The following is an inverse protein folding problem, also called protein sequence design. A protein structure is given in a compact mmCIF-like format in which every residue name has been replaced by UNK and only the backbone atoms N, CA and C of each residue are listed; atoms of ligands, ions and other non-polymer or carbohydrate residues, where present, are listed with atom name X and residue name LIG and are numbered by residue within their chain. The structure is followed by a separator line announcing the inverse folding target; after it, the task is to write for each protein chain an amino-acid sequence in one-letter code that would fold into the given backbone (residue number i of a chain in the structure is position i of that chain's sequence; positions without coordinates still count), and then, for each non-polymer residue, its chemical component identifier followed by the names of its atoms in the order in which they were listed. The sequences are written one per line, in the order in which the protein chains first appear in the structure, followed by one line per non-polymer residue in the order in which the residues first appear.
data_IF_785833039945
#
_entry.id   IF_785833039945
#
_cell.length_a   1.000
_cell.length_b   1.000
_cell.length_c   1.000
_cell.angle_alpha   90.00
_cell.angle_beta   90.00
_cell.angle_gamma   90.00
#
_symmetry.space_group_name_H-M   'P 1'
#
loop_
_entity.id
_entity.type
_entity.pdbx_description
1 polymer ?
#
# COMPACT_ATOMS: atom_id res chain seq x y z
N UNK A 1 -24.70 -10.62 -2.29
CA UNK A 1 -24.05 -9.59 -1.38
C UNK A 1 -24.62 -8.37 -2.03
N UNK A 2 -24.68 -7.38 -1.70
CA UNK A 2 -25.42 -5.98 -2.23
C UNK A 2 -23.50 -5.26 -2.61
N UNK A 3 -23.62 -5.09 -3.88
CA UNK A 3 -22.09 -4.43 -4.33
C UNK A 3 -22.47 -3.31 -3.54
N UNK A 4 -23.02 -2.95 -3.41
CA UNK A 4 -22.40 -1.39 -3.18
C UNK A 4 -21.97 -1.11 -1.40
N UNK A 5 -22.83 -2.00 -0.47
CA UNK A 5 -22.62 -2.67 0.78
C UNK A 5 -21.40 -3.01 0.63
N UNK A 6 -20.80 -4.03 -0.13
CA UNK A 6 -19.68 -4.57 -0.07
C UNK A 6 -18.55 -3.37 -0.43
N UNK A 7 -18.77 -2.70 -1.37
CA UNK A 7 -17.77 -1.33 -1.57
C UNK A 7 -17.38 -0.55 -0.27
N UNK A 8 -18.67 -0.03 0.16
CA UNK A 8 -18.70 0.62 1.53
C UNK A 8 -18.02 -0.24 2.59
N UNK A 9 -17.60 -1.26 2.84
CA UNK A 9 -17.66 -2.18 3.62
C UNK A 9 -15.94 -2.18 3.73
N UNK A 10 -15.58 -2.29 2.23
CA UNK A 10 -13.97 -2.63 1.93
C UNK A 10 -13.19 -0.83 2.28
N UNK A 11 -14.24 0.10 1.88
CA UNK A 11 -13.70 0.99 2.29
C UNK A 11 -13.10 1.51 3.81
N UNK A 12 -14.32 1.05 4.42
CA UNK A 12 -14.36 0.63 6.17
C UNK A 12 -13.12 -0.13 6.33
N UNK A 13 -12.82 -1.25 6.12
CA UNK A 13 -11.40 -2.02 6.02
C UNK A 13 -10.05 -1.21 5.60
N UNK A 14 -9.84 -1.00 4.49
CA UNK A 14 -8.95 0.23 4.21
C UNK A 14 -8.70 1.46 5.02
N UNK A 15 -9.45 2.09 5.30
CA UNK A 15 -9.55 2.45 6.58
C UNK A 15 -9.08 2.41 7.72
N UNK A 16 -9.57 1.44 8.42
CA UNK A 16 -9.02 0.86 9.74
C UNK A 16 -7.98 -0.19 9.61
N UNK A 17 -7.45 -0.84 8.73
CA UNK A 17 -6.03 -0.84 8.26
C UNK A 17 -5.04 0.59 8.31
N UNK A 18 -5.24 1.39 7.98
CA UNK A 18 -4.52 2.54 7.36
C UNK A 18 -4.24 3.36 9.21
N UNK A 19 -5.35 3.09 10.10
CA UNK A 19 -5.40 3.19 11.93
C UNK A 19 -4.61 2.52 12.56
N UNK A 20 -4.42 1.01 12.42
CA UNK A 20 -3.50 0.03 12.91
C UNK A 20 -2.58 0.39 12.20
N UNK A 21 -2.30 0.26 10.96
CA UNK A 21 -0.71 0.66 10.52
C UNK A 21 -0.04 2.22 11.49
N UNK A 22 -0.95 3.01 11.63
CA UNK A 22 -0.38 4.25 12.13
C UNK A 22 0.15 4.19 13.49
N UNK A 23 -0.65 3.09 14.34
CA UNK A 23 -0.96 3.11 15.46
C UNK A 23 0.59 1.72 15.84
N UNK A 24 0.76 1.34 14.58
CA UNK A 24 1.57 0.21 14.57
C UNK A 24 3.19 0.67 15.05
N UNK A 25 3.11 1.73 13.90
CA UNK A 25 4.76 2.17 13.00
C UNK A 25 5.30 3.14 14.26
N UNK A 26 3.87 3.79 15.24
CA UNK A 26 4.18 5.04 15.62
C UNK A 26 5.59 5.33 16.44
N UNK A 27 6.34 4.21 17.15
CA UNK A 27 7.65 4.17 17.25
C UNK A 27 8.72 4.62 16.40
N UNK A 28 8.22 4.39 14.78
CA UNK A 28 9.00 4.57 13.67
C UNK A 28 9.17 5.94 13.41
N UNK A 29 8.19 6.40 13.52
CA UNK A 29 7.82 8.16 13.28
C UNK A 29 8.66 9.26 14.30
N UNK A 30 9.30 8.62 14.99
CA UNK A 30 10.49 9.60 16.26
C UNK A 30 11.89 9.74 15.07
N UNK A 31 12.14 8.79 14.35
CA UNK A 31 13.63 8.87 13.35
C UNK A 31 13.19 9.95 13.00
N UNK A 32 14.02 10.68 12.46
CA UNK A 32 14.27 11.86 11.99
C UNK A 32 14.19 11.46 10.24
N UNK A 33 12.98 12.40 9.17
CA UNK A 33 12.69 12.26 8.21
C UNK A 33 11.57 11.24 8.29
N UNK A 34 10.65 10.47 8.94
CA UNK A 34 9.84 9.26 9.13
C UNK A 34 8.98 10.03 9.30
N UNK A 35 8.95 11.44 10.13
CA UNK A 35 7.63 12.11 10.47
C UNK A 35 6.46 12.19 9.15
N UNK A 36 6.98 12.63 7.94
CA UNK A 36 6.62 12.75 6.78
C UNK A 36 6.12 11.61 6.44
N UNK A 37 6.01 10.06 5.86
CA UNK A 37 5.54 8.78 5.67
C UNK A 37 3.82 8.94 5.73
N UNK A 38 3.56 9.36 7.23
CA UNK A 38 1.92 9.10 7.57
C UNK A 38 1.25 9.98 6.63
N UNK A 39 1.38 11.57 6.48
CA UNK A 39 1.04 11.98 5.59
C UNK A 39 0.62 11.64 3.97
N UNK A 40 2.19 11.57 3.31
CA UNK A 40 2.52 10.70 2.05
C UNK A 40 1.48 9.65 1.80
N UNK A 41 1.53 8.39 2.82
CA UNK A 41 0.73 7.34 2.50
C UNK A 41 -1.38 7.84 2.53
N UNK A 42 -1.53 8.55 3.81
CA UNK A 42 -2.95 8.78 3.34
C UNK A 42 -3.20 10.07 2.30
N UNK A 43 -2.36 11.09 1.96
CA UNK A 43 -3.07 11.72 0.81
C UNK A 43 -2.31 11.21 -0.27
N UNK A 44 -1.42 10.76 -1.08
CA UNK A 44 -1.05 9.91 -1.93
C UNK A 44 -1.38 8.78 -2.29
N UNK A 45 -0.97 7.83 -1.30
CA UNK A 45 -1.18 5.99 -1.28
C UNK A 45 -2.96 5.89 -1.31
N UNK A 46 -3.56 5.88 -0.30
CA UNK A 46 -4.81 5.78 0.44
C UNK A 46 -5.90 6.55 0.37
N UNK A 47 -5.48 7.71 -0.54
CA UNK A 47 -6.87 8.78 -1.17
C UNK A 47 -8.14 8.07 -1.75
N UNK A 48 -9.43 7.40 -0.52
CA UNK A 48 -9.84 7.00 -1.02
C UNK A 48 -10.80 7.47 -2.56
N UNK A 49 -10.76 9.04 -3.31
CA UNK A 49 -11.82 9.67 -3.98
C UNK A 49 -11.70 9.15 -5.03
N UNK A 50 -10.24 8.95 -5.57
CA UNK A 50 -10.01 8.49 -7.25
C UNK A 50 -9.08 6.80 -7.45
N UNK A 51 -9.51 6.10 -6.45
CA UNK A 51 -8.92 4.77 -7.26
C UNK A 51 -8.91 3.88 -8.21
N UNK A 52 -10.36 4.33 -8.70
CA UNK A 52 -10.73 3.67 -10.18
C UNK A 52 -9.52 4.21 -11.44
N UNK A 53 -9.96 5.43 -11.00
CA UNK A 53 -8.79 6.35 -12.08
C UNK A 53 -7.87 6.45 -12.07
N UNK A 54 -7.04 6.01 -10.98
CA UNK A 54 -5.34 5.80 -10.46
C UNK A 54 -5.22 4.96 -11.08
N UNK A 55 -5.91 3.22 -10.72
CA UNK A 55 -5.88 1.92 -11.44
C UNK A 55 -5.64 1.74 -13.04
N UNK A 56 -6.66 2.80 -13.30
CA UNK A 56 -6.66 3.19 -14.97
C UNK A 56 -5.58 3.74 -15.70
N UNK A 57 -5.49 4.69 -14.59
CA UNK A 57 -3.94 5.96 -15.02
C UNK A 57 -2.90 4.63 -15.19
N UNK A 58 -2.65 3.60 -14.20
CA UNK A 58 -1.22 3.19 -14.04
C UNK A 58 -1.08 2.17 -14.93
N UNK A 59 -2.65 1.73 -15.44
CA UNK A 59 -2.49 0.60 -16.82
C UNK A 59 -1.82 1.26 -18.16
N UNK A 60 -2.54 2.15 -17.92
CA UNK A 60 -2.50 2.97 -19.09
C UNK A 60 -0.87 3.55 -19.37
N UNK A 61 -0.43 3.88 -18.42
CA UNK A 61 1.20 4.02 -18.02
C UNK A 61 1.85 3.03 -18.10
N UNK A 62 1.58 1.88 -17.65
CA UNK A 62 2.07 0.62 -17.76
C UNK A 62 2.52 0.48 -19.34
N UNK A 63 1.08 0.40 -20.26
CA UNK A 63 1.16 0.28 -21.36
C UNK A 63 1.72 1.06 -22.27
N UNK A 64 1.86 2.33 -21.64
CA UNK A 64 2.98 3.04 -23.03
C UNK A 64 4.35 2.89 -22.58
N UNK A 65 4.48 2.72 -21.43
CA UNK A 65 6.08 2.28 -21.12
C UNK A 65 6.48 1.19 -22.01
N UNK A 66 5.55 0.46 -22.12
CA UNK A 66 5.94 -0.90 -22.81
C UNK A 66 6.90 -0.31 -24.21
N UNK A 67 6.29 1.22 -24.63
CA UNK A 67 6.46 0.97 -26.09
C UNK A 67 8.04 2.26 -26.51
N UNK A 68 8.24 3.01 -24.92
CA UNK A 68 9.08 4.14 -24.70
C UNK A 68 9.90 3.53 -23.86
N UNK A 69 10.28 2.66 -22.78
CA UNK A 69 11.43 2.48 -21.59
C UNK A 69 11.86 1.14 -21.88
N UNK A 70 13.19 1.03 -21.08
CA UNK A 70 13.82 -0.46 -20.99
C UNK A 70 13.08 -1.46 -20.01
N UNK A 71 12.95 -2.82 -20.13
CA UNK A 71 12.53 -3.82 -19.95
C UNK A 71 12.33 -3.60 -18.46
N UNK A 72 13.47 -3.40 -17.54
CA UNK A 72 13.76 -3.12 -16.08
C UNK A 72 12.44 -2.02 -15.34
N UNK A 73 12.29 -0.81 -15.93
CA UNK A 73 11.84 0.05 -15.27
C UNK A 73 10.03 -0.48 -15.92
N UNK A 74 9.67 -1.03 -16.80
CA UNK A 74 8.57 -1.78 -17.04
C UNK A 74 7.78 -2.36 -15.94
N UNK A 75 9.01 -3.35 -15.85
CA UNK A 75 8.94 -4.75 -14.98
C UNK A 75 8.22 -3.70 -13.38
N UNK A 76 8.51 -3.14 -12.86
CA UNK A 76 8.98 -2.56 -11.64
C UNK A 76 6.90 -1.65 -11.81
N UNK A 77 6.43 -1.05 -12.79
CA UNK A 77 5.15 -0.53 -12.63
C UNK A 77 4.07 -2.08 -12.82
N UNK A 78 4.87 -2.72 -13.68
CA UNK A 78 3.87 -4.20 -13.38
C UNK A 78 3.65 -4.67 -12.35
N UNK A 79 4.85 -5.02 -11.21
CA UNK A 79 4.95 -5.22 -10.09
C UNK A 79 3.49 -4.13 -9.11
N UNK A 80 3.89 -3.15 -9.43
CA UNK A 80 2.86 -2.37 -8.44
C UNK A 80 1.30 -2.34 -8.89
N UNK A 81 1.09 -2.93 -10.12
CA UNK A 81 -0.30 -3.09 -10.91
C UNK A 81 -0.85 -4.39 -9.87
N UNK A 82 0.13 -5.68 -10.14
CA UNK A 82 -0.30 -6.82 -9.04
C UNK A 82 -0.10 -6.29 -7.88
N UNK A 83 0.70 -5.71 -6.74
CA UNK A 83 0.05 -5.58 -5.67
C UNK A 83 -1.32 -5.18 -5.29
N UNK A 84 -1.40 -3.32 -6.23
CA UNK A 84 -2.55 -3.14 -5.92
C UNK A 84 -4.17 -4.46 -6.28
N UNK A 85 -3.92 -4.97 -7.15
CA UNK A 85 -4.74 -6.17 -7.16
C UNK A 85 -4.88 -7.13 -6.41
N UNK A 86 -3.54 -7.43 -5.66
CA UNK A 86 -3.28 -8.35 -4.69
C UNK A 86 -4.33 -7.60 -3.76
N UNK A 87 -3.85 -6.76 -3.38
CA UNK A 87 -4.82 -5.62 -2.19
C UNK A 87 -5.71 -5.50 -1.87
N UNK A 88 -6.58 -5.46 -2.99
CA UNK A 88 -7.79 -5.09 -3.65
C UNK A 88 -8.85 -5.78 -3.08
N UNK A 89 -8.12 -7.37 -3.40
CA UNK A 89 -8.83 -8.79 -3.58
C UNK A 89 -8.79 -9.16 -2.21
N UNK A 90 -7.61 -8.75 -1.06
CA UNK A 90 -7.65 -9.44 0.33
C UNK A 90 -8.51 -8.32 1.12
N UNK A 91 -8.65 -7.13 0.42
CA UNK A 91 -9.47 -6.01 1.17
C UNK A 91 -10.90 -6.70 1.36
N UNK A 92 -11.45 -6.81 -0.20
CA UNK A 92 -13.16 -7.53 -0.72
C UNK A 92 -13.21 -8.70 0.58
N UNK A 93 -12.16 -9.51 0.34
CA UNK A 93 -12.47 -10.87 1.19
C UNK A 93 -12.91 -10.83 2.83
N UNK A 94 -11.47 -9.62 2.99
CA UNK A 94 -11.86 -9.15 4.49
C UNK A 94 -13.33 -8.78 4.93
N UNK A 95 -13.47 -7.75 3.56
CA UNK A 95 -15.17 -6.83 3.74
C UNK A 95 -15.96 -7.97 3.47
N UNK A 96 -16.13 -8.97 2.91
CA UNK A 96 -17.41 -10.29 3.23
C UNK A 96 -17.52 -10.82 4.31
N UNK A 97 -16.35 -10.83 4.64
CA UNK A 97 -16.57 -11.46 6.51
C UNK A 97 -17.29 -10.52 7.45
N UNK A 98 -16.69 -9.30 7.27
CA UNK A 98 -16.78 -8.25 7.88
C UNK A 98 -18.73 -8.09 8.11
N UNK A 99 -19.02 -8.39 6.61
CA UNK A 99 -20.73 -8.00 6.24
C UNK A 99 -21.33 -9.42 7.25
N UNK A 100 -20.65 -10.49 6.66
CA UNK A 100 -21.24 -11.98 7.02
C UNK A 100 -21.20 -12.13 8.62
N UNK A 101 -20.10 -11.68 9.27
CA UNK A 101 -20.46 -11.60 10.81
C UNK A 101 -20.32 -10.36 11.60
N UNK A 102 -21.60 -9.34 11.33
CA UNK A 102 -21.39 -8.26 11.53
C UNK A 102 -20.60 -7.68 12.05
N UNK A 103 -19.33 -7.51 12.07
CA UNK A 103 -18.07 -6.74 12.53
C UNK A 103 -17.93 -5.72 12.67
N UNK A 104 -19.02 -4.32 11.92
CA UNK A 104 -19.27 -3.27 12.10
C UNK A 104 -19.93 -2.38 12.52
N UNK A 105 -19.62 -1.16 13.47
CA UNK A 105 -20.60 -0.46 14.48
C UNK A 105 -20.62 0.51 14.36
N UNK A 106 -21.73 1.22 13.72
CA UNK A 106 -21.55 2.89 13.13
C UNK A 106 -20.28 3.51 11.78
N UNK A 107 -20.01 1.74 10.91
CA UNK A 107 -19.33 2.39 9.85
C UNK A 107 -17.84 2.18 10.25
N UNK A 108 -17.68 1.78 11.75
CA UNK A 108 -16.62 1.66 12.19
C UNK A 108 -15.98 0.04 12.39
N UNK A 109 -15.27 -0.19 11.73
CA UNK A 109 -14.75 -1.98 12.17
C UNK A 109 -13.04 -1.69 13.35
N UNK A 110 -13.59 -2.23 14.33
CA UNK A 110 -12.45 -2.17 15.26
C UNK A 110 -11.42 -2.91 15.21
N UNK A 111 -10.20 -2.91 15.62
CA UNK A 111 -8.34 -3.70 15.79
C UNK A 111 -9.47 -5.27 15.52
N UNK A 112 -9.91 -5.43 16.82
CA UNK A 112 -10.08 -6.89 17.24
C UNK A 112 -11.63 -7.42 15.76
N UNK A 113 -11.87 -6.90 15.54
CA UNK A 113 -12.87 -6.89 14.42
C UNK A 113 -12.46 -7.05 12.83
N UNK A 114 -11.36 -6.42 12.67
CA UNK A 114 -10.26 -6.48 11.83
C UNK A 114 -9.40 -7.47 11.53
N UNK A 115 -8.90 -8.20 12.39
CA UNK A 115 -8.40 -9.15 13.15
C UNK A 115 -8.93 -10.34 12.74
N UNK A 116 -10.06 -10.53 13.68
CA UNK A 116 -10.90 -11.33 13.27
C UNK A 116 -11.35 -11.79 11.95
N UNK A 117 -11.74 -10.80 11.23
CA UNK A 117 -12.05 -10.78 9.88
C UNK A 117 -10.95 -11.36 8.99
N UNK A 118 -9.89 -10.75 9.03
CA UNK A 118 -8.45 -11.80 8.57
C UNK A 118 -8.33 -13.16 8.46
N UNK A 119 -8.51 -13.13 9.88
CA UNK A 119 -8.04 -14.49 10.13
C UNK A 119 -9.73 -15.48 9.79
N UNK A 120 -10.46 -14.89 9.59
CA UNK A 120 -11.77 -16.11 9.05
C UNK A 120 -11.45 -16.04 7.67
N UNK A 121 -11.16 -14.73 6.77
CA UNK A 121 -10.71 -14.74 5.60
C UNK A 121 -9.60 -15.63 4.77
N UNK A 122 -8.80 -16.31 5.86
CA UNK A 122 -8.04 -17.55 5.53
C UNK A 122 -7.33 -17.30 4.18
N UNK A 123 -6.97 -15.93 4.16
CA UNK A 123 -5.99 -16.11 2.77
C UNK A 123 -4.37 -15.37 3.25
N UNK A 124 -3.82 -16.21 4.14
CA UNK A 124 -2.04 -15.82 4.90
C UNK A 124 -1.04 -15.79 3.78
N UNK A 125 -1.16 -17.09 3.06
CA UNK A 125 0.12 -16.65 2.05
C UNK A 125 0.19 -15.81 1.17
N UNK A 126 -1.31 -15.52 0.39
CA UNK A 126 -1.19 -14.34 -0.41
C UNK A 126 -1.14 -12.92 0.57
N UNK A 127 -1.51 -12.80 1.79
CA UNK A 127 -1.37 -11.62 2.54
C UNK A 127 0.49 -11.53 2.69
N UNK A 128 0.80 -12.95 3.11
CA UNK A 128 2.98 -12.59 3.33
C UNK A 128 3.52 -12.48 1.98
N UNK A 129 2.73 -12.67 0.94
CA UNK A 129 2.94 -12.56 -0.37
C UNK A 129 3.18 -10.78 -0.35
N UNK A 130 1.66 -10.33 0.07
CA UNK A 130 1.36 -8.91 0.08
C UNK A 130 2.83 -8.23 0.74
N UNK A 131 2.77 -8.76 1.68
CA UNK A 131 3.90 -7.99 2.23
C UNK A 131 5.21 -7.50 2.10
N UNK A 132 5.27 -8.65 1.29
CA UNK A 132 7.04 -8.46 0.70
C UNK A 132 6.96 -7.63 -0.60
N UNK A 133 5.99 -8.01 -1.35
CA UNK A 133 5.59 -6.78 -2.24
C UNK A 133 5.91 -5.82 -2.13
N UNK A 134 5.26 -4.96 -1.25
CA UNK A 134 5.32 -3.87 -0.56
C UNK A 134 6.58 -3.79 0.07
N UNK A 135 7.66 -3.98 0.29
CA UNK A 135 8.81 -4.23 1.53
C UNK A 135 10.07 -4.07 -0.05
N UNK A 136 9.47 -4.96 -0.85
CA UNK A 136 10.28 -4.78 -2.30
C UNK A 136 9.96 -3.77 -3.08
N UNK A 137 8.79 -3.17 -2.95
CA UNK A 137 8.21 -2.00 -3.75
C UNK A 137 8.80 -0.63 -3.24
N UNK A 138 9.02 -0.71 -1.92
CA UNK A 138 9.83 0.50 -1.11
C UNK A 138 11.02 0.65 -1.15
N UNK A 139 11.65 -0.78 -1.24
CA UNK A 139 12.95 -0.89 -1.08
C UNK A 139 13.26 -0.11 -2.42
N UNK A 140 12.49 -0.47 -3.97
CA UNK A 140 13.40 -0.31 -5.32
C UNK A 140 13.18 1.34 -5.07
N UNK A 141 11.74 2.67 -4.63
CA UNK A 141 11.79 3.44 -4.99
C UNK A 141 12.66 4.38 -3.85
N UNK A 142 12.51 3.78 -2.67
CA UNK A 142 13.88 4.47 -2.31
C UNK A 142 15.33 4.11 -2.54
N UNK A 143 15.60 3.47 -3.20
CA UNK A 143 16.85 3.29 -3.79
C UNK A 143 17.15 4.31 -5.14
N UNK A 144 15.84 4.54 -5.54
CA UNK A 144 15.78 5.19 -7.29
C UNK A 144 15.71 7.05 -6.54
N UNK A 145 15.32 7.10 -4.80
CA UNK A 145 15.36 8.46 -4.87
C UNK A 145 17.06 8.67 -4.54
N UNK A 146 17.90 7.96 -4.41
CA UNK A 146 19.39 7.93 -3.82
C UNK A 146 20.35 8.59 -5.18
N UNK A 147 19.18 8.12 -6.50
CA UNK A 147 20.11 8.16 -7.95
C UNK A 147 20.36 10.15 -8.05
N UNK A 148 21.55 10.20 -8.51
CA UNK A 148 22.10 11.55 -9.17
C UNK A 148 21.38 11.73 -10.13
N UNK A 149 20.90 12.90 -10.24
CA UNK A 149 19.76 13.16 -11.64
C UNK A 149 18.82 12.52 -11.89
N UNK A 150 18.00 12.13 -10.87
CA UNK A 150 16.36 11.47 -10.59
C UNK A 150 15.65 12.33 -11.80
N UNK A 151 15.81 13.29 -11.91
CA UNK A 151 14.69 14.09 -12.87
C UNK A 151 15.09 14.07 -14.37
N UNK A 152 16.51 13.36 -14.76
CA UNK A 152 16.47 12.77 -16.08
C UNK A 152 15.63 11.54 -16.48
N UNK A 153 16.18 10.10 -15.08
CA UNK A 153 15.64 9.44 -15.27
C UNK A 153 13.71 9.23 -14.90
N UNK A 154 13.18 10.26 -14.63
CA UNK A 154 11.82 10.27 -14.47
C UNK A 154 11.28 11.34 -15.38
N UNK A 155 12.06 11.66 -16.54
CA UNK A 155 11.69 12.50 -18.29
C UNK A 155 10.95 11.75 -18.86
N UNK A 156 11.41 10.09 -19.52
CA UNK A 156 10.47 9.33 -19.85
C UNK A 156 9.15 8.95 -19.50
N UNK A 157 8.94 9.09 -18.55
CA UNK A 157 7.48 8.64 -17.54
C UNK A 157 7.18 9.91 -17.89
N UNK A 158 7.23 10.96 -17.39
CA UNK A 158 6.59 12.09 -17.40
C UNK A 158 5.96 12.31 -19.37
N UNK A 159 6.85 12.03 -20.10
CA UNK A 159 6.15 12.57 -21.51
C UNK A 159 4.89 10.84 -21.63
N UNK A 160 5.87 10.20 -21.12
CA UNK A 160 4.80 8.97 -21.20
C UNK A 160 3.10 9.09 -20.38
N UNK A 161 3.27 9.70 -19.20
CA UNK A 161 1.99 9.90 -18.47
C UNK A 161 1.20 11.22 -19.19
N UNK A 162 1.73 12.52 -19.21
CA UNK A 162 1.05 12.87 -20.34
C UNK A 162 0.60 12.48 -21.59
N UNK A 163 0.79 12.09 -22.26
CA UNK A 163 -0.07 11.31 -23.52
C UNK A 163 -0.95 10.77 -22.69
N UNK A 164 -0.95 10.08 -21.81
CA UNK A 164 -2.02 9.06 -21.26
C UNK A 164 -3.24 9.94 -20.16
N UNK A 165 -2.73 10.53 -19.66
CA UNK A 165 -3.71 11.55 -18.48
C UNK A 165 -3.04 11.31 -17.61
N UNK A 166 -2.21 10.68 -17.70
CA UNK A 166 -1.66 9.91 -16.01
C UNK A 166 -0.70 11.13 -15.03
N UNK A 167 -0.79 12.30 -14.98
CA UNK A 167 0.18 13.19 -14.69
C UNK A 167 -0.14 12.99 -13.13
N UNK A 168 -1.05 12.90 -12.47
CA UNK A 168 -1.45 12.93 -11.27
C UNK A 168 -0.58 11.66 -10.45
N UNK A 169 0.10 10.51 -11.53
CA UNK A 169 0.40 9.47 -10.68
C UNK A 169 2.06 10.18 -10.78
N UNK A 170 2.64 10.69 -11.78
CA UNK A 170 3.71 11.44 -11.62
C UNK A 170 3.83 12.38 -10.80
N UNK A 171 2.90 12.79 -10.26
CA UNK A 171 2.95 14.30 -9.00
C UNK A 171 3.32 13.47 -7.80
N UNK A 172 2.59 12.05 -7.74
CA UNK A 172 2.66 11.10 -6.78
C UNK A 172 4.04 10.72 -6.38
N UNK A 173 4.33 10.32 -7.53
CA UNK A 173 5.85 9.79 -7.74
C UNK A 173 7.38 10.66 -7.03
N UNK A 174 6.45 12.06 -7.45
CA UNK A 174 7.68 13.36 -7.24
C UNK A 174 7.39 13.76 -5.98
N UNK A 175 6.36 13.70 -4.87
CA UNK A 175 6.04 13.75 -3.38
C UNK A 175 6.89 12.70 -3.09
N UNK A 176 7.01 11.36 -3.34
CA UNK A 176 7.43 10.30 -2.34
C UNK A 176 8.93 10.58 -2.36
N UNK A 177 9.66 10.72 -3.71
CA UNK A 177 10.96 11.53 -4.10
C UNK A 177 11.15 12.68 -2.93
N UNK A 178 10.50 13.83 -2.72
CA UNK A 178 10.79 15.02 -2.19
C UNK A 178 10.67 14.38 -0.63
N UNK A 179 9.92 13.42 -0.02
CA UNK A 179 9.86 12.75 0.99
C UNK A 179 11.15 11.85 1.36
N UNK A 180 11.38 11.02 0.37
CA UNK A 180 12.36 10.08 0.42
C UNK A 180 13.90 10.69 0.34
N UNK A 181 13.93 12.51 0.24
CA UNK A 181 15.08 12.74 -0.05
C UNK A 181 15.70 13.16 1.57
N UNK A 182 14.67 13.22 2.11
CA UNK A 182 14.97 13.73 3.74
C UNK A 182 15.26 12.40 4.21
N UNK A 183 15.27 11.54 3.98
CA UNK A 183 15.30 10.22 5.08
C UNK A 183 16.64 9.47 4.00
N UNK A 184 17.56 9.49 5.35
CA UNK A 184 18.54 8.90 5.40
C UNK A 184 18.84 7.18 5.05
N UNK A 185 18.09 6.82 5.82
CA UNK A 185 17.97 4.85 5.70
C UNK A 185 16.29 4.60 5.81
N UNK A 186 15.55 4.31 4.92
CA UNK A 186 14.29 3.21 4.97
C UNK A 186 14.06 2.33 5.37
N UNK A 187 15.52 1.37 5.79
CA UNK A 187 15.50 -0.16 6.06
C UNK A 187 14.94 -0.55 6.91
N UNK A 188 14.84 0.31 8.09
CA UNK A 188 14.39 0.38 9.76
C UNK A 188 13.23 0.16 9.30
N UNK A 189 12.57 1.11 8.46
CA UNK A 189 10.76 0.86 8.45
C UNK A 189 10.68 0.18 8.05
N UNK A 190 11.25 -0.69 6.48
CA UNK A 190 10.42 -1.24 5.65
C UNK A 190 10.99 -2.80 6.79
N UNK A 191 11.81 -3.06 7.78
CA UNK A 191 12.50 -4.05 7.98
C UNK A 191 11.38 -4.41 8.71
N UNK A 192 11.28 -3.44 10.16
CA UNK A 192 10.00 -3.10 10.89
C UNK A 192 8.69 -3.63 10.42
N UNK A 193 7.99 -3.47 8.99
CA UNK A 193 7.06 -3.54 8.42
C UNK A 193 6.89 -4.90 7.99
N UNK A 194 7.79 -5.60 7.40
CA UNK A 194 7.79 -7.10 7.03
C UNK A 194 8.07 -7.65 7.98
N UNK A 195 8.52 -7.69 9.07
CA UNK A 195 8.75 -8.41 10.65
C UNK A 195 7.62 -8.53 11.12
N UNK A 196 7.06 -7.50 11.56
CA UNK A 196 5.74 -7.06 12.15
C UNK A 196 4.28 -7.29 11.56
N UNK A 197 4.36 -7.39 10.12
CA UNK A 197 3.16 -7.98 9.41
C UNK A 197 3.37 -9.33 9.72
N UNK A 198 4.19 -10.05 9.06
CA UNK A 198 4.77 -11.47 8.80
C UNK A 198 4.35 -11.54 10.21
N UNK A 199 4.74 -11.40 11.33
CA UNK A 199 4.08 -11.68 12.92
C UNK A 199 2.49 -11.79 13.30
N UNK A 200 2.12 -10.56 12.88
CA UNK A 200 0.96 -10.44 12.63
C UNK A 200 0.06 -11.81 12.39
N UNK A 201 0.43 -12.14 10.80
CA UNK A 201 -0.11 -13.00 10.03
C UNK A 201 0.12 -14.21 10.54
N UNK A 202 0.89 -14.66 11.04
CA UNK A 202 1.45 -15.44 11.32
C UNK A 202 0.52 -16.11 12.77
N UNK A 203 0.36 -14.98 13.40
CA UNK A 203 -0.64 -15.57 14.89
C UNK A 203 -1.80 -15.54 14.26
N UNK A 204 -2.46 -14.98 13.64
CA UNK A 204 -3.94 -15.02 13.03
C UNK A 204 -4.14 -16.80 12.38
N UNK A 205 -3.30 -17.14 12.01
CA UNK A 205 -3.15 -18.53 10.87
C UNK A 205 -2.90 -19.58 11.87
N UNK A 206 -2.53 -19.36 13.26
CA UNK A 206 -2.63 -20.18 14.10
C UNK A 206 -3.49 -20.03 15.66
N UNK A 207 -4.47 -18.89 15.18
CA UNK A 207 -5.28 -18.19 16.49
C UNK A 207 -4.87 -18.30 17.53
N UNK A 208 -3.91 -17.43 17.62
CA UNK A 208 -3.13 -16.93 18.42
C UNK A 208 -3.66 -15.35 18.90
N UNK A 209 -4.27 -15.31 20.11
CA UNK A 209 -4.10 -13.80 20.26
C UNK A 209 -3.21 -12.57 19.81
N UNK A 210 -3.60 -11.65 19.83
CA UNK A 210 -2.54 -10.64 18.45
C UNK A 210 -2.94 -9.56 19.68
N UNK A 211 -1.40 -9.06 20.51
CA UNK A 211 -1.42 -8.02 21.20
C UNK A 211 -0.23 -6.93 20.25
N UNK A 212 0.18 -5.86 20.76
CA UNK A 212 0.54 -5.03 20.67
C UNK A 212 1.89 -4.95 19.49
N UNK A 213 2.35 -4.68 18.45
CA UNK A 213 3.24 -5.01 17.62
C UNK A 213 4.03 -3.83 17.59
N UNK A 214 4.86 -3.46 19.28
CA UNK A 214 6.21 -2.60 19.31
C UNK A 214 7.23 -2.36 19.19
N UNK A 215 8.33 -4.39 18.84
CA UNK A 215 8.94 -4.35 18.73
C UNK A 215 9.23 -5.41 17.55
#
# INVERSE_FOLDING_TARGET
MDPKVLELTRKAVVRATIERLRTTYSDLLIIKGYDGIPNFFEYNLYSPSNKEERDNALESLYEKLKTVAGKSMTDNIHQIILLNRLTDSLDYDTAKVVIENNLMEDGVISRDNLYAAMGEADRFEERKQQIQMVGNTLRFFFSLSKLPMIKLVMAPIKVAASMVGATSLVETMEAGYDLSSKIKDLNPFIDAFVDRETKLIGKLEIGSPVGELHT
#
